data_IF_699311830515
#
_entry.id   IF_699311830515
#
_cell.length_a   1.000
_cell.length_b   1.000
_cell.length_c   1.000
_cell.angle_alpha   90.00
_cell.angle_beta   90.00
_cell.angle_gamma   90.00
#
_symmetry.space_group_name_H-M   'P 1'
#
loop_
_entity.id
_entity.type
_entity.pdbx_description
1 polymer ?
#
# COMPACT_ATOMS: atom_id res chain seq x y z
N UNK A 1 13.80 3.35 -38.34
CA UNK A 1 13.14 4.29 -37.63
C UNK A 1 13.41 4.57 -36.27
N UNK A 2 12.82 5.99 -36.16
CA UNK A 2 13.22 6.09 -34.41
C UNK A 2 12.28 5.33 -33.43
N UNK A 3 12.78 4.98 -31.95
CA UNK A 3 11.98 4.15 -31.58
C UNK A 3 12.24 4.98 -30.05
N UNK A 4 10.41 4.49 -29.51
CA UNK A 4 10.57 5.58 -28.06
C UNK A 4 11.47 4.90 -27.25
N UNK A 5 12.49 5.22 -26.34
CA UNK A 5 12.74 4.80 -25.07
C UNK A 5 12.24 5.42 -23.83
N UNK A 6 12.10 5.11 -22.60
CA UNK A 6 11.75 5.45 -21.26
C UNK A 6 12.98 5.86 -20.60
N UNK A 7 13.26 7.07 -19.84
CA UNK A 7 14.51 7.27 -19.42
C UNK A 7 14.17 6.49 -18.18
N UNK A 8 15.58 5.89 -17.24
CA UNK A 8 15.27 5.23 -15.81
C UNK A 8 15.36 6.19 -15.13
N UNK A 9 15.81 7.44 -15.19
CA UNK A 9 15.86 8.13 -14.06
C UNK A 9 15.09 9.57 -13.88
N UNK A 10 13.90 9.71 -15.29
CA UNK A 10 12.78 10.41 -15.05
C UNK A 10 11.32 9.86 -15.69
N UNK A 11 11.50 9.09 -16.05
CA UNK A 11 10.47 8.21 -16.64
C UNK A 11 10.06 8.69 -18.20
N UNK A 12 10.38 9.74 -18.31
CA UNK A 12 10.03 10.27 -20.11
C UNK A 12 10.82 9.73 -21.01
N UNK A 13 9.84 9.87 -22.20
CA UNK A 13 10.48 9.39 -23.24
C UNK A 13 11.04 9.56 -24.59
N UNK A 14 11.82 9.25 -25.01
CA UNK A 14 13.25 9.46 -25.96
C UNK A 14 13.02 8.66 -27.13
N UNK A 15 12.77 10.02 -28.38
CA UNK A 15 13.15 8.93 -29.98
C UNK A 15 14.05 9.11 -29.78
N UNK A 16 15.11 7.79 -29.82
CA UNK A 16 16.53 7.53 -30.82
C UNK A 16 16.37 7.10 -31.80
N UNK A 17 17.63 6.79 -32.10
CA UNK A 17 17.71 5.85 -33.90
C UNK A 17 18.78 5.02 -33.24
N UNK A 18 18.57 3.39 -33.92
CA UNK A 18 19.18 2.68 -33.88
C UNK A 18 20.58 2.07 -33.98
N UNK A 19 21.29 3.21 -34.98
CA UNK A 19 22.44 2.63 -35.23
C UNK A 19 23.54 3.59 -34.85
N UNK A 20 23.85 3.10 -33.85
CA UNK A 20 25.31 3.37 -33.11
C UNK A 20 26.16 2.52 -32.42
N UNK A 21 27.35 1.87 -32.48
CA UNK A 21 28.04 1.22 -32.07
C UNK A 21 28.41 1.61 -30.24
N UNK A 22 27.95 2.69 -29.45
CA UNK A 22 28.14 3.17 -28.28
C UNK A 22 27.24 3.65 -28.04
N UNK A 23 25.83 3.59 -28.33
CA UNK A 23 24.21 3.61 -27.83
C UNK A 23 24.08 4.18 -26.82
N UNK A 24 24.85 5.58 -25.91
CA UNK A 24 25.18 6.30 -24.76
C UNK A 24 24.68 7.67 -25.13
N UNK A 25 23.31 8.06 -24.84
CA UNK A 25 22.56 9.16 -25.16
C UNK A 25 22.34 10.09 -23.62
N UNK A 26 22.03 11.56 -23.92
CA UNK A 26 21.97 11.81 -22.80
C UNK A 26 20.67 12.66 -22.82
N UNK A 27 19.77 12.53 -21.72
CA UNK A 27 18.04 12.64 -21.68
C UNK A 27 18.09 14.49 -21.67
N UNK A 28 17.48 14.67 -22.54
CA UNK A 28 17.35 15.98 -22.14
C UNK A 28 16.74 16.50 -21.27
N UNK A 29 15.50 15.85 -20.64
CA UNK A 29 15.32 16.18 -19.15
C UNK A 29 15.31 16.25 -18.05
N UNK A 30 16.71 15.61 -18.00
CA UNK A 30 17.28 14.97 -16.68
C UNK A 30 18.73 15.72 -16.56
N UNK A 31 19.34 15.40 -17.73
CA UNK A 31 20.91 15.41 -18.31
C UNK A 31 21.79 13.93 -17.69
N UNK A 32 20.87 13.22 -17.42
CA UNK A 32 21.67 11.82 -17.39
C UNK A 32 21.85 11.36 -18.31
N UNK A 33 23.23 10.73 -18.22
CA UNK A 33 23.71 9.93 -19.73
C UNK A 33 22.93 8.12 -19.55
N UNK A 34 22.59 7.96 -20.51
CA UNK A 34 21.56 6.39 -20.59
C UNK A 34 22.19 5.71 -21.70
N UNK A 35 22.26 4.71 -21.62
CA UNK A 35 23.18 3.37 -23.15
C UNK A 35 21.46 2.67 -23.23
N UNK A 36 21.32 2.62 -24.51
CA UNK A 36 20.11 1.91 -25.00
C UNK A 36 20.72 0.72 -26.19
N UNK A 37 20.74 -0.58 -25.71
CA UNK A 37 21.18 -1.62 -26.67
C UNK A 37 20.23 -1.85 -27.71
N UNK A 38 20.16 -1.83 -28.70
CA UNK A 38 19.37 -1.90 -30.29
C UNK A 38 18.89 -3.36 -29.82
N UNK A 39 18.97 -4.57 -28.97
CA UNK A 39 18.04 -5.38 -29.47
C UNK A 39 17.07 -6.06 -28.66
N UNK A 40 16.29 -5.78 -29.35
CA UNK A 40 15.27 -6.15 -28.71
C UNK A 40 15.00 -7.41 -28.41
N UNK A 41 15.04 -7.46 -26.97
CA UNK A 41 14.42 -8.51 -25.76
C UNK A 41 15.76 -8.81 -24.92
N UNK A 42 15.93 -7.50 -24.08
CA UNK A 42 16.95 -7.73 -22.67
C UNK A 42 16.11 -6.89 -21.82
N UNK A 43 14.98 -7.02 -21.69
CA UNK A 43 14.26 -6.33 -20.50
C UNK A 43 14.23 -7.85 -19.25
N UNK A 44 14.48 -8.50 -19.71
CA UNK A 44 15.12 -9.79 -18.39
C UNK A 44 16.41 -9.45 -17.32
N UNK A 45 17.00 -8.36 -17.33
CA UNK A 45 18.40 -8.77 -16.54
C UNK A 45 18.70 -7.34 -15.34
N UNK A 46 17.20 -7.01 -15.33
CA UNK A 46 17.47 -6.27 -13.68
C UNK A 46 16.47 -6.94 -12.32
N UNK A 47 15.89 -8.08 -12.60
CA UNK A 47 15.05 -9.23 -11.82
C UNK A 47 15.86 -10.64 -11.64
N UNK A 48 16.68 -10.80 -10.36
CA UNK A 48 17.31 -11.82 -9.66
C UNK A 48 16.64 -13.38 -10.15
N UNK A 49 16.74 -14.07 -10.58
CA UNK A 49 16.19 -15.36 -11.05
C UNK A 49 15.51 -15.91 -9.65
N UNK A 50 14.06 -15.98 -9.50
CA UNK A 50 13.66 -17.09 -8.54
C UNK A 50 13.88 -18.22 -9.27
N UNK A 51 14.67 -19.11 -8.93
CA UNK A 51 14.64 -20.65 -9.07
C UNK A 51 13.31 -21.31 -9.05
N UNK A 52 13.03 -21.83 -9.78
CA UNK A 52 11.99 -23.04 -9.25
C UNK A 52 11.72 -23.72 -8.23
N UNK A 53 10.59 -23.67 -7.48
CA UNK A 53 10.35 -24.84 -6.72
C UNK A 53 8.71 -24.56 -6.90
N UNK A 54 8.61 -25.78 -7.39
CA UNK A 54 7.60 -26.84 -7.52
C UNK A 54 6.98 -27.29 -5.99
N UNK A 55 6.41 -26.99 -5.60
CA UNK A 55 5.52 -27.58 -4.41
C UNK A 55 4.61 -26.59 -3.60
N UNK A 56 3.44 -27.11 -3.91
CA UNK A 56 2.10 -26.59 -3.72
C UNK A 56 1.78 -25.47 -3.07
N UNK A 57 0.54 -24.92 -2.22
CA UNK A 57 -0.02 -24.04 -1.67
C UNK A 57 0.50 -23.62 -0.57
N UNK A 58 2.00 -23.01 -0.98
CA UNK A 58 2.41 -22.44 0.66
C UNK A 58 2.36 -20.87 0.35
N UNK A 59 1.29 -20.68 1.77
CA UNK A 59 1.57 -19.21 2.04
C UNK A 59 2.86 -18.55 2.52
N UNK A 60 3.25 -17.73 1.44
CA UNK A 60 4.27 -17.20 1.30
C UNK A 60 4.59 -15.76 2.10
N UNK A 61 4.97 -15.93 3.65
CA UNK A 61 4.35 -15.22 4.45
C UNK A 61 5.67 -14.24 4.30
N UNK A 62 6.96 -14.54 3.04
CA UNK A 62 7.94 -13.31 2.52
C UNK A 62 6.73 -12.22 1.70
N UNK A 63 5.92 -12.39 1.39
CA UNK A 63 5.57 -11.52 0.78
C UNK A 63 4.74 -9.55 1.44
N UNK A 64 4.23 -10.19 2.88
CA UNK A 64 3.43 -9.37 3.66
C UNK A 64 4.75 -9.02 5.00
N UNK A 65 5.70 -8.33 4.43
CA UNK A 65 6.25 -7.51 5.49
C UNK A 65 6.79 -6.38 5.36
N UNK A 66 7.00 -5.67 6.35
CA UNK A 66 7.52 -4.19 5.79
C UNK A 66 8.42 -3.67 5.65
N UNK A 67 8.49 -2.98 3.93
CA UNK A 67 9.50 -2.52 3.41
C UNK A 67 10.30 -1.75 3.43
N UNK A 68 9.83 -0.95 4.75
CA UNK A 68 10.40 0.42 4.97
C UNK A 68 10.23 1.45 3.92
N UNK A 69 11.26 2.41 4.01
CA UNK A 69 11.79 3.59 3.51
C UNK A 69 12.26 3.39 1.95
N UNK A 70 12.06 1.91 1.18
CA UNK A 70 12.46 1.69 0.27
C UNK A 70 12.20 2.09 -0.90
N UNK A 71 12.48 2.41 -1.86
CA UNK A 71 11.66 2.12 -3.06
C UNK A 71 10.40 1.17 -4.05
N UNK A 72 9.56 1.16 -3.67
CA UNK A 72 8.72 -0.06 -3.84
C UNK A 72 7.53 0.34 -4.85
N UNK A 73 7.61 -1.19 -5.25
CA UNK A 73 6.41 -0.90 -6.36
C UNK A 73 5.34 -2.63 -6.18
N UNK A 74 3.98 -2.33 -5.94
CA UNK A 74 3.28 -3.48 -5.70
C UNK A 74 1.91 -3.22 -6.40
N UNK A 75 1.61 -4.43 -6.27
CA UNK A 75 0.19 -4.19 -6.92
C UNK A 75 -0.87 -4.77 -5.81
N UNK A 76 -1.25 -3.70 -5.15
CA UNK A 76 -1.73 -3.19 -4.02
C UNK A 76 -3.26 -3.73 -3.81
N UNK A 77 -4.00 -4.19 -4.63
CA UNK A 77 -5.35 -4.60 -5.05
C UNK A 77 -5.21 -6.00 -4.47
N UNK A 78 -3.84 -6.95 -5.25
CA UNK A 78 -3.69 -8.61 -4.91
C UNK A 78 -3.83 -8.13 -3.12
N UNK A 79 -2.16 -7.81 -2.61
CA UNK A 79 -1.94 -7.80 -1.72
C UNK A 79 -3.09 -7.71 -0.42
N UNK A 80 -4.06 -6.48 -0.51
CA UNK A 80 -5.10 -6.40 0.50
C UNK A 80 -5.64 -7.45 0.21
N UNK A 81 -6.66 -8.33 -0.81
CA UNK A 81 -7.09 -9.28 -1.19
C UNK A 81 -7.14 -10.24 -0.41
N UNK A 82 -5.43 -10.53 -0.43
CA UNK A 82 -4.49 -11.25 -0.41
C UNK A 82 -4.32 -11.97 1.27
N UNK A 83 -4.09 -10.40 2.10
CA UNK A 83 -4.08 -10.21 3.70
C UNK A 83 -5.02 -10.92 4.43
N UNK A 84 -4.93 -12.06 5.16
CA UNK A 84 -5.67 -12.20 6.41
C UNK A 84 -5.63 -11.58 7.80
N UNK A 85 -4.34 -10.76 7.80
CA UNK A 85 -4.16 -10.24 9.13
C UNK A 85 -5.45 -8.96 9.59
N UNK A 86 -6.01 -8.88 10.80
CA UNK A 86 -6.50 -7.35 11.00
C UNK A 86 -5.73 -6.33 11.07
N UNK A 87 -4.08 -6.37 11.19
CA UNK A 87 -3.30 -5.49 10.65
C UNK A 87 -1.98 -6.03 10.13
N UNK A 88 -1.89 -5.90 9.30
CA UNK A 88 0.10 -5.55 8.67
C UNK A 88 0.58 -4.53 8.09
N UNK A 89 1.61 -4.23 8.66
CA UNK A 89 2.36 -2.93 7.76
C UNK A 89 2.87 -3.37 6.58
N UNK A 90 3.07 -2.92 5.39
CA UNK A 90 3.44 -3.45 4.34
C UNK A 90 4.84 -2.30 4.11
N UNK A 91 4.25 -1.09 4.30
CA UNK A 91 5.62 0.16 3.94
C UNK A 91 5.62 1.00 5.39
N UNK A 92 6.67 1.15 5.79
CA UNK A 92 6.87 2.33 6.70
C UNK A 92 8.08 3.08 6.42
N UNK A 93 7.47 4.65 6.04
CA UNK A 93 8.44 5.85 5.81
C UNK A 93 8.48 6.50 6.85
N UNK A 94 9.46 8.06 6.81
CA UNK A 94 9.53 8.84 7.77
C UNK A 94 8.09 10.10 7.41
N UNK A 95 7.41 10.02 6.40
CA UNK A 95 6.27 10.85 6.12
C UNK A 95 4.70 10.15 6.34
N UNK A 96 4.43 8.73 5.65
CA UNK A 96 3.66 8.10 5.78
C UNK A 96 3.68 6.84 6.10
N UNK A 97 2.95 5.32 6.42
CA UNK A 97 2.78 4.31 6.78
C UNK A 97 1.46 4.07 5.68
N UNK A 98 1.87 2.58 5.20
CA UNK A 98 1.25 1.90 4.45
C UNK A 98 1.00 0.69 5.50
N UNK A 99 -0.31 0.20 5.61
CA UNK A 99 -0.75 -0.85 6.39
C UNK A 99 -2.35 -1.74 5.55
N UNK A 100 -2.11 -3.16 5.81
CA UNK A 100 -3.33 -4.11 5.36
C UNK A 100 -4.01 -4.12 6.41
N UNK A 101 -5.30 -4.67 5.99
CA UNK A 101 -6.51 -5.11 6.86
C UNK A 101 -7.26 -6.42 6.56
N UNK A 102 -8.13 -6.54 6.89
CA UNK A 102 -9.00 -7.89 6.92
C UNK A 102 -9.63 -7.98 8.20
N UNK A 103 -11.34 -6.79 7.88
CA UNK A 103 -12.34 -7.07 8.76
C UNK A 103 -12.99 -8.37 8.86
N UNK A 104 -13.12 -8.88 9.74
CA UNK A 104 -13.88 -10.28 9.81
C UNK A 104 -15.99 -9.48 9.39
N UNK A 105 -16.46 -10.36 9.49
CA UNK A 105 -17.96 -10.23 9.15
C UNK A 105 -18.18 -9.87 10.65
N UNK A 106 -19.22 -8.50 10.54
CA UNK A 106 -19.63 -7.94 11.83
C UNK A 106 -18.08 -7.45 12.67
N UNK A 107 -17.63 -7.48 12.59
CA UNK A 107 -16.17 -6.91 13.64
C UNK A 107 -15.92 -5.56 12.73
N UNK A 108 -15.67 -4.50 13.48
CA UNK A 108 -15.03 -3.40 13.19
C UNK A 108 -13.57 -2.60 13.31
N UNK A 109 -13.16 -2.00 13.08
CA UNK A 109 -11.53 -1.02 13.58
C UNK A 109 -11.54 -1.13 15.10
N UNK A 110 -12.26 -0.69 15.49
CA UNK A 110 -12.78 0.31 16.88
C UNK A 110 -12.92 1.36 16.55
N UNK A 111 -13.32 2.70 17.49
CA UNK A 111 -13.63 3.57 17.86
C UNK A 111 -12.01 4.64 18.38
N UNK A 112 -11.65 5.17 16.96
CA UNK A 112 -10.23 5.71 17.16
C UNK A 112 -10.61 7.58 16.86
N UNK A 113 -9.41 7.82 17.19
CA UNK A 113 -8.87 9.39 16.88
C UNK A 113 -7.24 9.78 16.67
N UNK A 114 -6.91 10.12 15.63
CA UNK A 114 -5.45 10.92 15.51
C UNK A 114 -5.31 12.28 15.99
N UNK A 115 -4.69 12.83 16.86
CA UNK A 115 -5.09 14.50 16.67
C UNK A 115 -4.17 15.31 15.94
N UNK A 116 -2.70 14.19 15.16
CA UNK A 116 -1.80 14.82 14.15
C UNK A 116 -1.94 14.31 12.77
N UNK A 117 -2.23 12.96 12.72
CA UNK A 117 -2.30 12.24 11.57
C UNK A 117 -3.89 11.90 10.86
N UNK A 118 -3.72 12.73 9.74
CA UNK A 118 -4.33 12.42 8.52
C UNK A 118 -4.57 10.94 7.80
N UNK A 119 -5.67 10.25 8.04
CA UNK A 119 -5.82 9.00 7.55
C UNK A 119 -6.43 8.65 5.77
N UNK A 120 -6.14 7.59 5.15
CA UNK A 120 -6.88 7.40 3.86
C UNK A 120 -7.12 5.81 4.42
N UNK A 121 -8.20 5.59 3.72
CA UNK A 121 -8.57 4.02 3.48
C UNK A 121 -8.91 3.94 2.23
N UNK A 122 -8.66 2.90 1.24
CA UNK A 122 -9.13 2.50 0.55
C UNK A 122 -10.15 0.72 0.81
N UNK A 123 -11.22 0.72 0.26
CA UNK A 123 -11.60 -0.39 0.30
C UNK A 123 -11.36 -1.07 -1.16
N UNK A 124 -10.61 -2.74 -1.07
CA UNK A 124 -10.84 -3.37 -2.67
C UNK A 124 -11.73 -4.42 -2.08
N UNK A 125 -12.27 -4.98 -1.14
CA UNK A 125 -13.43 -6.27 -1.20
C UNK A 125 -14.09 -6.15 0.10
N UNK A 126 -15.39 -5.81 -0.03
CA UNK A 126 -16.27 -5.86 0.64
C UNK A 126 -17.71 -4.71 0.70
N UNK A 127 -17.76 -4.68 2.00
CA UNK A 127 -19.31 -3.77 2.00
C UNK A 127 -19.29 -3.63 4.06
N UNK A 128 -18.98 -1.85 3.99
CA UNK A 128 -19.15 -1.72 5.18
C UNK A 128 -19.61 -0.31 5.21
N UNK A 129 -20.13 0.16 6.95
CA UNK A 129 -20.41 1.53 7.09
C UNK A 129 -19.14 2.16 8.08
N UNK A 130 -18.81 3.40 7.89
CA UNK A 130 -18.03 4.64 7.89
C UNK A 130 -18.59 5.31 8.84
N UNK A 131 -17.70 5.38 10.13
CA UNK A 131 -18.65 6.36 11.22
C UNK A 131 -17.72 7.34 11.63
N UNK A 132 -17.99 8.95 11.16
CA UNK A 132 -17.01 10.01 12.06
C UNK A 132 -17.95 11.47 12.40
N UNK A 133 -17.59 11.78 13.57
CA UNK A 133 -17.56 13.20 13.90
C UNK A 133 -16.21 13.99 14.65
N UNK A 134 -16.79 15.09 14.93
CA UNK A 134 -16.01 15.74 16.13
C UNK A 134 -15.55 15.23 17.67
N UNK A 135 -16.88 14.65 18.12
CA UNK A 135 -17.08 14.14 19.64
C UNK A 135 -17.44 12.59 19.19
N UNK A 136 -16.41 11.73 20.31
CA UNK A 136 -16.58 10.61 20.78
C UNK A 136 -17.60 10.43 20.53
N UNK A 137 -18.91 10.65 21.23
CA UNK A 137 -20.33 10.45 21.72
C UNK A 137 -21.33 11.00 20.33
N UNK A 138 -20.82 11.36 19.36
CA UNK A 138 -21.54 11.90 18.52
C UNK A 138 -21.05 11.78 16.76
N UNK A 139 -20.99 10.14 16.56
CA UNK A 139 -20.22 10.10 14.87
C UNK A 139 -21.77 10.71 14.07
N UNK A 140 -21.62 11.87 14.11
CA UNK A 140 -22.54 12.74 12.85
C UNK A 140 -22.95 12.29 10.89
N UNK A 141 -20.95 12.18 10.90
CA UNK A 141 -21.27 11.24 9.49
C UNK A 141 -21.16 10.12 9.22
N UNK A 142 -21.99 9.54 8.49
CA UNK A 142 -22.64 7.52 8.68
C UNK A 142 -22.22 7.69 6.85
N UNK A 143 -21.85 6.72 6.01
CA UNK A 143 -21.95 6.14 5.30
C UNK A 143 -21.46 5.23 5.06
N UNK A 144 -22.19 4.50 3.88
CA UNK A 144 -22.21 2.80 3.29
C UNK A 144 -20.24 3.14 2.15
N UNK A 145 -20.22 1.89 2.57
CA UNK A 145 -18.67 1.68 1.78
C UNK A 145 -18.54 0.84 1.18
N UNK A 146 -17.63 0.47 -0.34
CA UNK A 146 -18.28 -0.94 -0.90
C UNK A 146 -16.58 -0.64 -1.91
N UNK A 147 -16.38 -1.88 -2.68
CA UNK A 147 -15.19 -2.19 -3.60
C UNK A 147 -15.20 -0.50 -3.91
N UNK A 148 -14.20 -0.10 -4.26
CA UNK A 148 -13.61 0.97 -5.08
C UNK A 148 -13.51 2.50 -3.88
N UNK A 149 -14.52 2.67 -2.89
CA UNK A 149 -14.39 3.43 -2.25
C UNK A 149 -12.83 4.13 -1.27
N UNK A 150 -13.11 5.11 -1.29
CA UNK A 150 -12.12 5.31 -0.44
C UNK A 150 -12.74 6.69 0.54
N UNK A 151 -11.96 6.53 1.73
CA UNK A 151 -12.57 7.18 3.33
C UNK A 151 -11.75 8.27 3.38
N UNK A 152 -11.68 9.74 3.36
CA UNK A 152 -10.73 10.42 4.11
C UNK A 152 -10.61 11.07 5.49
N UNK A 153 -10.39 10.71 6.03
CA UNK A 153 -9.80 11.00 7.39
C UNK A 153 -9.13 12.27 8.06
N UNK A 154 -9.95 13.13 8.56
CA UNK A 154 -9.27 14.59 9.14
C UNK A 154 -8.17 13.79 10.16
N UNK A 155 -7.24 14.62 10.44
CA UNK A 155 -6.57 14.75 11.59
C UNK A 155 -7.61 15.24 12.77
N UNK A 156 -7.68 15.04 13.74
CA UNK A 156 -8.79 15.25 15.08
C UNK A 156 -10.27 14.74 14.45
N UNK A 157 -10.64 13.95 14.11
CA UNK A 157 -12.07 13.04 13.73
C UNK A 157 -11.91 11.70 14.53
N UNK A 158 -13.31 11.80 15.42
CA UNK A 158 -13.71 10.21 16.04
C UNK A 158 -14.00 9.84 14.58
N UNK A 159 -13.39 8.16 14.52
CA UNK A 159 -13.70 8.00 13.50
C UNK A 159 -13.48 5.84 13.61
N UNK A 160 -14.53 5.36 12.88
CA UNK A 160 -14.44 3.74 13.24
C UNK A 160 -15.35 3.93 11.59
N UNK A 161 -14.87 2.07 11.60
CA UNK A 161 -15.02 1.36 10.15
C UNK A 161 -16.31 0.08 10.51
N UNK A 162 -16.90 -0.17 10.37
CA UNK A 162 -17.89 -1.25 10.73
C UNK A 162 -17.92 -2.33 9.15
N UNK A 163 -17.57 -3.69 9.68
CA UNK A 163 -17.74 -4.92 8.43
C UNK A 163 -19.60 -5.21 8.39
N UNK A 164 -20.27 -4.27 7.51
CA UNK A 164 -21.83 -4.45 7.44
C UNK A 164 -22.12 -5.68 6.24
N UNK A 165 -21.25 -6.46 5.53
CA UNK A 165 -21.48 -7.64 4.98
C UNK A 165 -21.24 -8.25 4.96
N UNK A 166 -21.08 -9.61 4.58
CA UNK A 166 -21.50 -11.52 4.37
C UNK A 166 -19.80 -11.73 4.09
N UNK A 167 -18.85 -10.85 3.81
CA UNK A 167 -17.73 -11.47 3.76
C UNK A 167 -16.80 -10.68 4.64
N UNK A 168 -15.29 -11.00 4.63
CA UNK A 168 -14.34 -10.43 5.26
C UNK A 168 -14.18 -8.80 4.69
N UNK A 169 -13.97 -7.72 5.38
CA UNK A 169 -13.82 -6.37 4.40
C UNK A 169 -12.05 -6.17 4.69
N UNK A 170 -11.60 -6.17 3.04
CA UNK A 170 -10.11 -5.90 2.79
C UNK A 170 -10.36 -4.44 2.65
N UNK A 171 -8.96 -4.23 3.06
CA UNK A 171 -8.82 -2.55 2.49
C UNK A 171 -7.03 -2.49 3.00
N UNK A 172 -6.49 -1.35 2.82
CA UNK A 172 -5.87 -0.65 2.85
C UNK A 172 -5.77 0.70 3.67
N UNK A 173 -4.86 1.37 4.45
CA UNK A 173 -5.17 2.18 5.24
C UNK A 173 -3.30 2.94 4.55
N UNK A 174 -3.40 4.12 4.93
CA UNK A 174 -2.36 5.00 4.52
C UNK A 174 -2.50 6.27 5.81
N UNK A 175 -1.74 6.15 6.78
CA UNK A 175 -1.12 7.39 7.50
C UNK A 175 -0.28 7.95 7.12
N UNK A 176 -0.42 9.45 7.67
CA UNK A 176 0.46 10.57 7.29
C UNK A 176 0.33 11.27 8.49
N UNK A 177 1.18 11.21 9.39
CA UNK A 177 2.78 10.46 9.19
C UNK A 177 2.33 9.54 9.98
N UNK A 178 3.52 8.49 9.90
CA UNK A 178 2.82 6.73 10.23
C UNK A 178 2.53 7.18 11.67
N UNK A 179 1.71 5.97 11.69
CA UNK A 179 1.58 5.41 13.36
C UNK A 179 1.88 4.68 13.94
N UNK A 180 2.10 3.27 13.66
CA UNK A 180 2.62 2.23 14.20
C UNK A 180 3.85 1.70 13.60
N UNK A 181 4.19 1.36 14.77
CA UNK A 181 5.85 0.87 14.71
C UNK A 181 6.07 -0.10 13.23
N UNK A 182 7.45 0.27 12.60
CA UNK A 182 7.85 -0.67 11.62
C UNK A 182 7.60 -1.97 11.57
N UNK A 183 7.30 -2.79 10.57
CA UNK A 183 6.81 -4.44 11.20
C UNK A 183 5.86 -4.73 11.74
N UNK A 184 5.43 -3.71 12.19
CA UNK A 184 3.51 -4.38 12.99
C UNK A 184 2.94 -5.27 11.85
N UNK A 185 2.58 -6.22 12.96
CA UNK A 185 1.75 -7.39 12.37
C UNK A 185 0.62 -7.94 13.82
N UNK A 186 -0.73 -7.40 13.04
CA UNK A 186 -1.59 -7.85 14.20
C UNK A 186 -2.41 -8.53 13.47
N UNK A 187 -2.50 -10.41 13.88
CA UNK A 187 -3.22 -11.26 13.70
C UNK A 187 -4.39 -10.98 13.61
N UNK A 188 -5.03 -10.67 14.79
CA UNK A 188 -6.60 -10.28 15.96
C UNK A 188 -6.04 -9.28 16.11
N UNK A 189 -7.91 -8.51 16.02
CA UNK A 189 -8.47 -7.89 16.78
C UNK A 189 -7.96 -7.57 18.17
N UNK A 190 -8.09 -8.51 18.79
CA UNK A 190 -7.81 -8.49 20.13
C UNK A 190 -6.01 -7.94 20.50
N UNK A 191 -5.32 -8.48 19.17
CA UNK A 191 -3.42 -8.31 19.56
C UNK A 191 -3.38 -6.83 19.28
N UNK A 192 -4.55 -5.96 18.44
CA UNK A 192 -3.84 -4.90 18.54
C UNK A 192 -4.85 -3.88 19.54
N UNK A 193 -5.08 -4.69 19.69
CA UNK A 193 -5.97 -4.04 21.06
C UNK A 193 -5.01 -4.17 22.47
N UNK A 194 -4.15 -5.07 22.76
CA UNK A 194 -3.63 -5.12 23.29
C UNK A 194 -2.08 -4.25 22.91
N UNK A 195 -1.94 -3.87 22.17
CA UNK A 195 -0.20 -3.30 21.73
C UNK A 195 -0.82 -1.64 21.79
N UNK A 196 -2.08 -1.17 21.63
CA UNK A 196 -2.77 0.10 21.99
C UNK A 196 -2.73 0.52 23.59
N UNK A 197 -3.20 -0.95 24.98
CA UNK A 197 -3.47 -0.75 25.89
C UNK A 197 -1.63 -0.08 26.82
N UNK A 198 -0.84 0.13 26.04
CA UNK A 198 0.42 0.76 26.41
C UNK A 198 0.15 2.08 26.81
N UNK A 199 -0.19 2.96 28.35
CA UNK A 199 -0.88 3.97 28.60
C UNK A 199 0.07 5.44 28.48
N UNK A 200 1.14 5.47 27.23
CA UNK A 200 1.48 6.28 26.52
C UNK A 200 1.15 6.85 25.26
N UNK A 201 0.33 6.58 24.70
CA UNK A 201 -0.32 6.88 23.73
C UNK A 201 -1.69 7.90 23.50
#
# INVERSE_FOLDING_TARGET
>A
MYQSYPCPYCGRRLMLSPSGDDNMHTCPYCGKRVRYHGDYNRYDRYYPPYKNMDHGPRFDYSRFKDYGSRPYVVNIDEVTKENDTFRTALWTGKHLQLTLMSIDVGGEIGLEIHPDVDQFIRVEEGHGVTLMGDHRDRLNFQAEVYDDYAILIPAGKWHNLINTGNKPLKLYSIYAPPEHPFGTVHKTKADAMEDHHDPYH
#
